data_IF_869113610058
#
_entry.id   IF_869113610058
#
_cell.length_a   1.000
_cell.length_b   1.000
_cell.length_c   1.000
_cell.angle_alpha   90.00
_cell.angle_beta   90.00
_cell.angle_gamma   90.00
#
_symmetry.space_group_name_H-M   'P 1'
#
loop_
_entity.id
_entity.type
_entity.pdbx_description
1 polymer ?
#
# COMPACT_ATOMS: atom_id res chain seq x y z
N UNK A 1 18.65 20.47 12.05
CA UNK A 1 18.10 20.48 11.34
C UNK A 1 17.91 19.19 10.36
N UNK A 2 17.07 17.91 11.17
CA UNK A 2 17.17 17.09 10.47
C UNK A 2 16.95 17.03 8.93
N UNK A 3 17.14 16.47 7.78
CA UNK A 3 16.82 16.46 6.56
C UNK A 3 15.75 16.12 6.43
N UNK A 4 14.90 17.04 5.73
CA UNK A 4 13.24 16.66 5.29
C UNK A 4 13.60 15.89 4.13
N UNK A 5 13.02 14.07 4.36
CA UNK A 5 13.08 13.31 3.68
C UNK A 5 11.45 13.73 2.25
N UNK A 6 11.78 12.85 1.39
CA UNK A 6 11.04 13.29 0.51
C UNK A 6 9.40 12.62 0.99
N UNK A 7 8.47 13.60 0.49
CA UNK A 7 7.18 13.59 0.84
C UNK A 7 6.54 12.03 0.06
N UNK A 8 5.58 11.09 0.88
CA UNK A 8 5.01 10.30 0.36
C UNK A 8 4.61 9.94 -1.22
N UNK A 9 3.91 11.09 -1.43
CA UNK A 9 3.42 11.06 -3.11
C UNK A 9 4.65 11.58 -3.69
N UNK A 10 5.81 12.08 -3.65
CA UNK A 10 6.86 11.74 -3.98
C UNK A 10 7.65 10.90 -4.38
N UNK A 11 7.84 10.15 -3.16
CA UNK A 11 8.29 8.73 -3.53
C UNK A 11 7.43 7.53 -4.17
N UNK A 12 6.61 7.78 -3.74
CA UNK A 12 5.39 6.72 -4.60
C UNK A 12 5.29 7.09 -5.93
N UNK A 13 5.61 8.57 -6.31
CA UNK A 13 5.96 8.91 -8.43
C UNK A 13 6.78 8.54 -8.45
N UNK A 14 7.99 8.42 -7.99
CA UNK A 14 9.19 8.25 -7.99
C UNK A 14 9.31 6.57 -8.32
N UNK A 15 9.13 5.74 -7.33
CA UNK A 15 8.78 4.33 -6.91
C UNK A 15 7.98 3.92 -8.39
N UNK A 16 6.91 4.91 -8.84
CA UNK A 16 6.11 4.20 -9.81
C UNK A 16 6.89 4.19 -11.38
N UNK A 17 7.88 5.18 -11.56
CA UNK A 17 8.21 5.71 -12.88
C UNK A 17 9.47 4.66 -12.38
N UNK A 18 10.00 4.32 -11.88
CA UNK A 18 11.38 3.75 -11.66
C UNK A 18 10.80 2.04 -12.28
N UNK A 19 9.69 2.00 -11.09
CA UNK A 19 9.12 0.05 -11.30
C UNK A 19 8.49 0.21 -12.71
N UNK A 20 7.68 1.24 -13.45
CA UNK A 20 7.31 1.03 -14.73
C UNK A 20 8.77 0.88 -15.94
N UNK A 21 9.66 1.74 -15.43
CA UNK A 21 11.06 1.73 -16.42
C UNK A 21 11.45 0.25 -15.75
N UNK A 22 11.73 -0.36 -15.54
CA UNK A 22 12.32 -1.51 -14.48
C UNK A 22 11.58 -2.83 -15.58
N UNK A 23 10.35 -2.67 -15.41
CA UNK A 23 9.02 -3.49 -15.64
C UNK A 23 9.14 -3.39 -17.59
N UNK A 24 9.02 -2.69 -18.11
CA UNK A 24 9.33 -2.45 -19.72
C UNK A 24 10.93 -2.91 -19.80
N UNK A 25 12.15 -2.38 -19.33
CA UNK A 25 12.79 -3.25 -19.61
C UNK A 25 13.06 -4.85 -19.60
N UNK A 26 12.81 -5.69 -18.11
CA UNK A 26 12.04 -6.77 -17.98
C UNK A 26 11.66 -7.23 -19.08
N UNK A 27 10.63 -6.53 -19.42
CA UNK A 27 9.60 -7.38 -21.09
C UNK A 27 10.50 -7.23 -22.33
N UNK A 28 11.49 -6.27 -22.66
CA UNK A 28 12.29 -6.31 -23.94
C UNK A 28 13.45 -7.00 -23.22
N UNK A 29 13.93 -7.24 -22.38
CA UNK A 29 14.95 -8.22 -22.23
C UNK A 29 14.44 -9.97 -22.18
N UNK A 30 13.57 -9.98 -21.78
CA UNK A 30 12.49 -11.35 -21.94
C UNK A 30 12.19 -11.53 -23.59
N UNK A 31 11.86 -10.54 -24.36
CA UNK A 31 11.24 -10.41 -25.66
C UNK A 31 12.48 -10.56 -26.92
N UNK A 32 13.50 -9.83 -26.35
CA UNK A 32 14.63 -9.99 -27.14
C UNK A 32 15.34 -11.72 -27.06
N UNK A 33 15.45 -12.18 -25.76
CA UNK A 33 15.68 -13.43 -25.62
C UNK A 33 14.38 -14.61 -26.32
N UNK A 34 13.47 -14.04 -26.78
CA UNK A 34 12.70 -15.44 -27.18
C UNK A 34 13.07 -16.57 -28.03
N UNK A 35 14.06 -15.91 -28.44
CA UNK A 35 14.49 -17.30 -29.98
C UNK A 35 15.46 -18.22 -29.38
N UNK A 36 16.16 -17.80 -28.48
CA UNK A 36 17.01 -18.63 -27.49
C UNK A 36 16.46 -19.47 -26.87
N UNK A 37 15.27 -18.96 -26.10
CA UNK A 37 14.55 -19.72 -24.95
C UNK A 37 13.56 -20.83 -26.07
N UNK A 38 12.87 -20.22 -27.37
CA UNK A 38 12.20 -21.03 -28.25
C UNK A 38 13.03 -22.60 -28.75
N UNK A 39 14.62 -22.04 -29.07
CA UNK A 39 15.52 -23.31 -29.09
C UNK A 39 15.41 -24.50 -28.00
N UNK A 40 15.97 -24.10 -27.25
CA UNK A 40 15.41 -24.70 -25.41
C UNK A 40 14.69 -25.19 -25.23
N UNK A 41 13.73 -24.42 -25.57
CA UNK A 41 12.01 -25.06 -25.40
C UNK A 41 11.85 -26.66 -26.19
N UNK A 42 12.52 -26.51 -27.55
CA UNK A 42 11.93 -27.38 -28.85
C UNK A 42 13.29 -28.76 -28.27
N UNK A 43 13.93 -28.49 -27.07
CA UNK A 43 14.77 -29.96 -27.03
C UNK A 43 13.62 -30.53 -25.81
N UNK A 44 12.80 -29.90 -25.45
CA UNK A 44 11.72 -30.94 -24.64
C UNK A 44 11.00 -31.54 -25.45
N UNK A 45 10.80 -33.03 -24.70
CA UNK A 45 9.56 -34.02 -25.36
C UNK A 45 8.51 -33.66 -25.48
N UNK A 46 7.61 -33.65 -26.91
CA UNK A 46 6.52 -32.62 -26.70
C UNK A 46 5.99 -31.16 -27.44
N UNK A 47 7.21 -30.56 -27.63
CA UNK A 47 7.43 -29.41 -28.25
C UNK A 47 7.85 -29.32 -29.27
N UNK A 48 8.61 -30.44 -29.73
CA UNK A 48 9.58 -30.75 -30.98
C UNK A 48 9.07 -30.52 -32.12
N UNK A 49 9.17 -29.92 -32.99
CA UNK A 49 8.66 -29.63 -34.45
C UNK A 49 8.79 -30.04 -35.42
N UNK A 50 7.10 -30.53 -36.38
CA UNK A 50 7.16 -31.56 -37.18
C UNK A 50 7.57 -31.34 -38.02
N UNK A 51 8.26 -30.00 -38.51
CA UNK A 51 9.06 -29.66 -39.77
C UNK A 51 10.21 -30.89 -39.54
N UNK A 52 10.95 -31.34 -38.01
CA UNK A 52 12.36 -31.98 -38.08
C UNK A 52 11.86 -32.96 -37.75
N UNK A 53 10.76 -34.07 -37.82
CA UNK A 53 10.11 -35.56 -37.78
C UNK A 53 10.68 -36.16 -39.09
N UNK A 54 11.01 -36.82 -38.85
CA UNK A 54 11.35 -37.73 -40.39
C UNK A 54 10.43 -39.08 -40.98
N UNK A 55 9.75 -39.02 -39.73
CA UNK A 55 8.37 -39.83 -39.96
C UNK A 55 7.75 -39.64 -40.52
N UNK A 56 7.28 -37.85 -40.13
CA UNK A 56 6.35 -37.52 -40.98
C UNK A 56 6.31 -37.26 -42.12
N UNK A 57 8.13 -37.20 -42.53
CA UNK A 57 8.03 -36.57 -43.96
C UNK A 57 7.76 -38.36 -44.62
N UNK A 58 8.26 -39.22 -44.22
CA UNK A 58 8.33 -40.57 -44.90
C UNK A 58 6.75 -40.85 -45.04
N UNK A 59 6.20 -40.54 -44.31
CA UNK A 59 4.71 -41.20 -44.28
C UNK A 59 4.04 -40.02 -45.34
N UNK A 60 4.67 -38.93 -45.22
CA UNK A 60 3.55 -38.14 -45.93
C UNK A 60 3.79 -38.00 -47.98
N UNK A 61 5.38 -38.83 -48.24
CA UNK A 61 5.40 -39.77 -49.02
C UNK A 61 4.77 -40.49 -49.89
N UNK A 62 4.96 -41.44 -48.89
CA UNK A 62 4.31 -42.54 -48.64
C UNK A 62 2.69 -42.63 -49.21
N UNK A 63 1.94 -41.65 -48.53
CA UNK A 63 0.52 -41.60 -48.41
C UNK A 63 0.34 -40.59 -50.21
N UNK A 64 0.85 -40.16 -50.59
CA UNK A 64 0.77 -39.22 -51.60
C UNK A 64 0.68 -39.69 -52.63
N UNK A 65 1.18 -41.33 -52.64
CA UNK A 65 1.20 -42.09 -54.13
C UNK A 65 0.03 -42.83 -53.84
N UNK A 66 -1.00 -42.68 -53.20
CA UNK A 66 -2.62 -43.50 -52.71
C UNK A 66 -3.08 -42.36 -53.56
N UNK A 67 -2.96 -41.09 -53.72
CA UNK A 67 -4.15 -40.23 -54.01
C UNK A 67 -3.77 -39.24 -55.33
N UNK A 68 -4.93 -39.22 -56.11
CA UNK A 68 -4.75 -38.71 -57.35
C UNK A 68 -4.97 -37.30 -56.99
N UNK A 69 -3.79 -35.75 -57.83
CA UNK A 69 -4.30 -34.79 -57.99
C UNK A 69 -5.38 -34.21 -58.73
N UNK A 70 -6.29 -33.39 -58.20
CA UNK A 70 -7.27 -32.73 -58.75
C UNK A 70 -6.88 -31.92 -59.84
N UNK A 71 -7.90 -31.62 -60.34
CA UNK A 71 -7.43 -31.21 -62.07
C UNK A 71 -7.59 -29.74 -62.13
N UNK A 72 -7.75 -29.35 -60.95
CA UNK A 72 -7.72 -27.82 -60.80
C UNK A 72 -8.46 -27.65 -59.73
N UNK A 73 -8.83 -26.32 -59.20
CA UNK A 73 -9.11 -25.47 -58.33
C UNK A 73 -10.70 -25.67 -57.86
N UNK A 74 -11.22 -25.71 -58.81
CA UNK A 74 -12.85 -26.10 -59.50
C UNK A 74 -12.98 -27.29 -59.25
N UNK A 75 -12.50 -28.18 -58.98
CA UNK A 75 -12.47 -30.25 -59.11
C UNK A 75 -13.06 -30.30 -57.39
N UNK A 76 -14.00 -29.77 -57.48
CA UNK A 76 -14.72 -30.15 -55.63
C UNK A 76 -14.77 -31.71 -55.15
N UNK A 77 -14.93 -32.24 -56.50
CA UNK A 77 -14.85 -34.24 -56.24
C UNK A 77 -13.19 -34.52 -56.26
N UNK A 78 -12.23 -34.22 -56.47
CA UNK A 78 -11.20 -34.54 -56.32
C UNK A 78 -10.43 -34.07 -55.22
N UNK A 79 -10.65 -32.68 -54.72
CA UNK A 79 -10.29 -32.36 -53.63
C UNK A 79 -11.16 -32.74 -52.22
N UNK A 80 -12.39 -33.31 -52.59
CA UNK A 80 -12.51 -34.28 -51.58
C UNK A 80 -11.53 -35.29 -51.15
N UNK A 81 -11.56 -35.83 -52.24
CA UNK A 81 -11.09 -37.35 -52.36
C UNK A 81 -9.55 -37.08 -51.57
N UNK A 82 -8.44 -36.12 -51.61
CA UNK A 82 -7.37 -35.99 -51.43
C UNK A 82 -7.27 -35.33 -49.72
N UNK A 83 -8.70 -34.81 -49.51
CA UNK A 83 -8.67 -34.28 -48.11
C UNK A 83 -8.45 -35.32 -46.62
N UNK A 84 -7.95 -36.75 -47.07
CA UNK A 84 -7.52 -36.87 -45.91
C UNK A 84 -5.82 -36.40 -45.86
N UNK A 85 -5.27 -36.63 -47.41
CA UNK A 85 -3.55 -36.73 -47.39
C UNK A 85 -3.57 -34.98 -46.87
N UNK A 86 -4.27 -33.84 -47.44
CA UNK A 86 -4.46 -32.73 -46.81
C UNK A 86 -4.50 -32.47 -45.35
N UNK A 87 -4.81 -33.49 -44.52
CA UNK A 87 -5.44 -33.46 -43.61
C UNK A 87 -4.36 -34.22 -42.29
N UNK A 88 -3.50 -34.67 -42.57
CA UNK A 88 -1.75 -35.47 -42.02
C UNK A 88 -1.50 -34.14 -41.18
N UNK A 89 -1.39 -32.70 -41.51
CA UNK A 89 -0.60 -31.97 -40.63
C UNK A 89 -1.36 -32.50 -39.48
N UNK A 90 -0.59 -31.65 -38.04
CA UNK A 90 -1.49 -30.96 -36.59
C UNK A 90 -2.42 -30.08 -37.00
N UNK A 91 -3.14 -29.43 -36.33
CA UNK A 91 -3.43 -27.95 -36.07
C UNK A 91 -2.72 -27.00 -36.43
N UNK A 92 -1.31 -26.93 -36.47
CA UNK A 92 -0.62 -25.87 -36.95
C UNK A 92 0.44 -26.04 -37.98
N UNK A 93 -0.11 -26.70 -38.74
CA UNK A 93 0.09 -27.70 -40.34
C UNK A 93 -0.61 -27.28 -41.51
N UNK A 94 -0.17 -26.55 -42.77
CA UNK A 94 -0.87 -26.26 -43.32
C UNK A 94 0.33 -26.85 -44.61
N UNK A 95 -0.78 -28.04 -45.38
CA UNK A 95 -0.47 -29.01 -46.76
C UNK A 95 -1.45 -28.38 -48.02
N UNK A 96 -0.69 -27.92 -48.95
CA UNK A 96 -0.50 -27.23 -50.50
C UNK A 96 -0.29 -28.13 -51.47
N UNK A 97 -0.81 -28.25 -52.55
CA UNK A 97 -0.84 -28.53 -53.30
C UNK A 97 -1.01 -27.75 -54.76
N UNK A 98 0.42 -27.57 -55.67
CA UNK A 98 0.49 -26.93 -56.92
C UNK A 98 1.16 -27.81 -57.82
N UNK A 99 0.27 -27.44 -59.02
CA UNK A 99 0.85 -28.00 -60.26
C UNK A 99 2.26 -27.59 -60.65
N UNK A 100 2.94 -29.04 -60.88
CA UNK A 100 4.89 -28.78 -61.10
C UNK A 100 5.03 -28.10 -62.12
N UNK A 101 4.30 -28.26 -63.59
CA UNK A 101 4.31 -27.32 -64.73
C UNK A 101 4.08 -26.21 -65.04
N UNK A 102 3.31 -25.24 -64.17
CA UNK A 102 2.46 -24.27 -64.21
C UNK A 102 2.51 -23.30 -62.80
N UNK A 103 2.69 -23.94 -61.78
CA UNK A 103 3.17 -23.26 -60.49
C UNK A 103 1.43 -22.79 -59.71
N UNK A 104 0.58 -23.58 -60.29
CA UNK A 104 -0.89 -22.94 -59.81
C UNK A 104 -1.22 -24.08 -58.83
N UNK A 105 -1.92 -23.03 -57.79
CA UNK A 105 -2.70 -24.02 -57.02
C UNK A 105 -3.48 -24.62 -57.15
N UNK A 106 -4.01 -26.20 -56.72
CA UNK A 106 -4.69 -26.92 -56.86
C UNK A 106 -5.36 -27.17 -55.92
N UNK A 107 -5.10 -27.61 -54.55
CA UNK A 107 -5.27 -27.92 -53.55
C UNK A 107 -4.92 -27.66 -52.28
N UNK A 108 -5.36 -27.33 -51.19
CA UNK A 108 -4.34 -26.82 -49.90
C UNK A 108 -5.85 -27.22 -48.66
N UNK A 109 -5.10 -27.49 -47.61
CA UNK A 109 -5.40 -27.34 -46.53
C UNK A 109 -4.82 -26.36 -45.36
N UNK A 110 -5.79 -25.28 -44.98
CA UNK A 110 -5.33 -23.94 -44.13
C UNK A 110 -5.11 -24.68 -42.62
N UNK A 111 -3.94 -24.51 -42.25
CA UNK A 111 -4.04 -24.75 -40.68
C UNK A 111 -5.34 -24.21 -39.38
N UNK A 112 -5.99 -25.34 -39.45
CA UNK A 112 -6.96 -24.87 -38.23
C UNK A 112 -7.23 -23.93 -37.23
N UNK A 113 -5.50 -23.78 -36.35
CA UNK A 113 -5.28 -22.98 -35.57
C UNK A 113 -5.93 -20.97 -36.15
N UNK A 114 -5.87 -21.26 -37.30
CA UNK A 114 -5.91 -19.95 -38.15
C UNK A 114 -7.26 -19.92 -38.53
N UNK A 115 -8.36 -21.04 -38.25
CA UNK A 115 -9.83 -20.72 -38.40
C UNK A 115 -10.19 -19.99 -37.41
N UNK A 116 -9.70 -19.79 -35.86
CA UNK A 116 -10.32 -18.64 -34.86
C UNK A 116 -10.26 -17.41 -35.58
N UNK A 117 -11.15 -16.79 -35.37
CA UNK A 117 -11.24 -15.44 -35.73
C UNK A 117 -10.02 -14.78 -34.65
N UNK A 118 -10.40 -14.43 -33.37
CA UNK A 118 -10.02 -14.21 -32.43
C UNK A 118 -8.58 -14.32 -32.58
N UNK A 119 -7.74 -16.41 -32.83
CA UNK A 119 -6.61 -16.09 -33.17
C UNK A 119 -6.03 -15.82 -34.40
N UNK A 120 -6.50 -15.32 -35.84
CA UNK A 120 -6.35 -14.77 -36.59
C UNK A 120 -5.87 -13.29 -36.50
N UNK A 121 -6.82 -12.67 -35.59
CA UNK A 121 -6.36 -11.43 -35.19
C UNK A 121 -4.93 -10.89 -34.68
N UNK A 122 -4.82 -12.31 -33.35
CA UNK A 122 -3.91 -12.10 -32.52
C UNK A 122 -2.72 -12.27 -33.26
N UNK A 123 -3.01 -13.26 -34.52
CA UNK A 123 -1.44 -14.02 -35.43
C UNK A 123 -1.51 -12.86 -36.27
N UNK A 124 -2.25 -12.00 -37.20
CA UNK A 124 -2.20 -10.87 -37.43
C UNK A 124 -0.86 -9.80 -37.50
N UNK A 125 -1.06 -9.66 -35.61
CA UNK A 125 -0.47 -8.31 -34.80
C UNK A 125 0.90 -9.34 -34.54
N UNK A 126 0.83 -11.11 -34.37
CA UNK A 126 2.17 -11.18 -34.14
C UNK A 126 3.19 -11.33 -35.42
N UNK A 127 2.41 -11.77 -36.12
CA UNK A 127 3.63 -11.79 -37.71
C UNK A 127 3.78 -10.02 -38.12
N UNK A 128 2.81 -9.18 -37.41
CA UNK A 128 3.58 -7.87 -37.42
C UNK A 128 4.57 -7.76 -36.67
N UNK A 129 4.08 -7.50 -34.97
CA UNK A 129 5.27 -7.88 -34.24
C UNK A 129 6.73 -8.60 -34.51
N UNK A 130 6.58 -9.76 -35.67
CA UNK A 130 8.00 -10.66 -35.55
C UNK A 130 8.56 -10.18 -36.95
N UNK A 131 7.87 -9.49 -37.77
CA UNK A 131 8.35 -9.35 -39.20
C UNK A 131 8.04 -10.53 -40.23
N UNK A 132 7.42 -11.51 -39.82
CA UNK A 132 7.12 -12.41 -40.35
C UNK A 132 8.14 -13.73 -40.40
N UNK A 133 9.05 -13.77 -39.63
CA UNK A 133 9.87 -14.98 -38.53
C UNK A 133 8.52 -15.89 -37.99
N UNK A 134 7.89 -16.01 -38.04
CA UNK A 134 7.07 -17.36 -37.38
C UNK A 134 7.10 -18.39 -38.41
N UNK A 135 6.74 -18.06 -39.72
CA UNK A 135 6.65 -19.44 -40.49
C UNK A 135 7.62 -20.16 -41.49
N UNK A 136 7.75 -21.49 -41.28
CA UNK A 136 8.89 -22.41 -41.93
C UNK A 136 7.78 -23.19 -43.11
N UNK A 137 8.48 -22.89 -44.41
CA UNK A 137 7.91 -23.08 -45.75
C UNK A 137 8.91 -24.33 -46.20
N UNK A 138 8.04 -25.43 -46.39
CA UNK A 138 8.98 -26.48 -46.89
C UNK A 138 8.05 -26.75 -48.61
N UNK A 139 9.09 -26.95 -49.42
CA UNK A 139 8.71 -27.37 -51.08
C UNK A 139 9.22 -28.43 -51.49
N UNK A 140 8.75 -29.21 -52.21
CA UNK A 140 9.01 -30.20 -52.55
C UNK A 140 8.12 -31.07 -53.52
N UNK A 141 8.75 -31.39 -54.82
CA UNK A 141 8.07 -32.70 -55.76
C UNK A 141 7.43 -34.46 -55.63
N UNK A 142 6.14 -34.48 -54.99
CA UNK A 142 5.93 -35.61 -55.23
C UNK A 142 5.52 -36.28 -55.96
N UNK A 143 5.41 -37.94 -55.60
CA UNK A 143 4.69 -38.64 -56.98
C UNK A 143 3.38 -38.93 -56.28
N UNK A 144 2.39 -38.38 -57.05
CA UNK A 144 0.61 -38.70 -56.94
C UNK A 144 0.77 -40.03 -57.49
N UNK A 145 -0.52 -40.77 -57.63
CA UNK A 145 -1.00 -41.77 -58.30
C UNK A 145 -0.93 -41.37 -59.85
N UNK A 146 -1.39 -39.97 -59.95
CA UNK A 146 -1.79 -39.87 -61.95
C UNK A 146 -0.56 -38.45 -62.26
N UNK A 147 0.41 -38.64 -61.37
CA UNK A 147 1.62 -37.83 -61.85
C UNK A 147 2.30 -37.10 -60.70
N UNK A 148 3.52 -35.82 -61.13
CA UNK A 148 3.94 -35.33 -59.85
C UNK A 148 3.34 -34.07 -59.90
N UNK A 149 3.33 -33.94 -58.16
CA UNK A 149 2.45 -32.30 -58.41
C UNK A 149 3.88 -31.61 -56.77
N UNK A 150 4.20 -30.69 -56.70
CA UNK A 150 4.69 -29.71 -56.06
C UNK A 150 3.75 -29.43 -54.14
N UNK A 151 4.03 -30.49 -53.71
CA UNK A 151 3.96 -29.85 -52.25
C UNK A 151 4.35 -29.17 -51.58
N UNK A 152 3.86 -28.01 -51.08
CA UNK A 152 4.26 -27.42 -50.08
C UNK A 152 3.48 -27.25 -48.80
N UNK A 153 4.47 -27.31 -47.81
CA UNK A 153 4.06 -27.78 -46.37
C UNK A 153 4.35 -26.38 -45.78
N UNK A 154 3.42 -25.13 -44.99
CA UNK A 154 3.71 -24.55 -44.09
C UNK A 154 3.36 -25.19 -42.59
N UNK A 155 4.68 -24.23 -41.36
CA UNK A 155 4.50 -24.49 -40.30
C UNK A 155 4.59 -23.77 -39.62
N UNK A 156 3.30 -23.60 -38.93
CA UNK A 156 3.58 -22.38 -38.01
C UNK A 156 3.64 -22.62 -36.16
N UNK A 157 4.12 -24.16 -35.90
CA UNK A 157 4.76 -24.14 -34.80
C UNK A 157 5.14 -23.31 -34.21
N UNK A 158 6.04 -22.40 -34.66
CA UNK A 158 6.43 -20.63 -34.15
C UNK A 158 5.63 -20.24 -32.98
N UNK A 159 4.60 -19.95 -33.73
CA UNK A 159 2.98 -19.31 -33.26
C UNK A 159 2.85 -20.21 -31.78
N UNK A 160 2.82 -21.64 -32.20
CA UNK A 160 2.71 -22.08 -30.55
C UNK A 160 3.35 -22.01 -29.21
N UNK A 161 4.10 -21.39 -29.55
CA UNK A 161 5.07 -20.56 -28.25
C UNK A 161 5.11 -19.26 -28.21
N UNK A 162 5.09 -18.22 -28.74
CA UNK A 162 5.37 -17.31 -29.04
C UNK A 162 3.87 -16.74 -28.20
N UNK A 163 3.00 -17.24 -28.59
CA UNK A 163 1.75 -16.50 -27.67
C UNK A 163 1.73 -16.45 -26.17
N UNK A 164 1.91 -17.57 -25.89
CA UNK A 164 2.03 -18.40 -24.35
C UNK A 164 3.32 -17.49 -23.54
N UNK A 165 4.18 -17.50 -24.35
CA UNK A 165 5.82 -16.87 -24.01
C UNK A 165 5.18 -15.20 -24.48
N UNK A 166 4.87 -14.49 -25.01
CA UNK A 166 4.44 -13.43 -24.33
C UNK A 166 3.53 -13.10 -23.30
N UNK A 167 2.57 -13.81 -23.39
CA UNK A 167 1.59 -14.14 -22.02
C UNK A 167 2.36 -13.44 -21.23
N UNK A 168 3.11 -15.00 -20.82
CA UNK A 168 4.30 -14.78 -19.48
C UNK A 168 4.85 -13.82 -19.62
N UNK A 169 5.62 -13.37 -20.39
CA UNK A 169 6.27 -11.81 -20.61
C UNK A 169 5.56 -10.86 -19.73
N UNK A 170 4.70 -10.84 -20.21
CA UNK A 170 3.54 -9.98 -19.61
C UNK A 170 3.22 -10.07 -18.12
N UNK A 171 2.60 -11.16 -17.91
CA UNK A 171 2.64 -11.44 -16.62
C UNK A 171 3.85 -11.22 -15.65
N UNK A 172 4.82 -12.00 -15.77
CA UNK A 172 6.12 -11.68 -15.12
C UNK A 172 5.48 -9.74 -14.86
N UNK A 173 6.32 -9.19 -15.71
CA UNK A 173 6.44 -7.80 -16.29
C UNK A 173 5.47 -6.62 -14.91
N UNK A 174 4.11 -7.13 -15.27
CA UNK A 174 2.98 -6.64 -14.72
C UNK A 174 3.25 -7.44 -13.16
N UNK A 175 3.15 -8.34 -12.73
CA UNK A 175 3.87 -8.85 -11.46
C UNK A 175 5.19 -8.31 -10.91
N UNK A 176 5.98 -8.21 -11.18
CA UNK A 176 7.10 -6.70 -10.51
C UNK A 176 5.82 -6.07 -10.32
N UNK A 177 5.37 -5.04 -11.23
CA UNK A 177 5.47 -3.53 -11.37
C UNK A 177 4.50 -3.70 -9.91
N UNK A 178 3.09 -4.52 -10.14
CA UNK A 178 2.35 -4.37 -8.95
C UNK A 178 3.19 -4.60 -7.67
N UNK A 179 3.76 -5.64 -7.52
CA UNK A 179 4.24 -6.45 -6.63
C UNK A 179 5.10 -5.72 -6.00
N UNK A 180 5.98 -4.21 -6.48
CA UNK A 180 6.61 -3.25 -5.65
C UNK A 180 5.83 -2.85 -5.27
N UNK A 181 5.05 -2.18 -6.30
CA UNK A 181 3.86 -0.63 -5.37
C UNK A 181 2.87 -1.71 -4.20
N UNK A 182 2.32 -2.84 -4.14
CA UNK A 182 1.85 -3.47 -3.09
C UNK A 182 2.34 -3.47 -1.65
N UNK A 183 4.06 -4.01 -2.21
CA UNK A 183 4.96 -4.05 -0.95
C UNK A 183 4.96 -2.50 -0.62
N UNK A 184 5.11 -1.33 -0.91
CA UNK A 184 5.28 -0.17 -0.45
C UNK A 184 4.07 -0.01 0.16
N UNK A 185 2.77 -0.13 -0.42
CA UNK A 185 1.97 0.77 0.09
C UNK A 185 2.02 -0.45 1.53
N UNK A 186 1.52 -1.55 1.58
CA UNK A 186 1.39 -2.31 2.76
C UNK A 186 2.61 -2.04 3.61
N UNK A 187 4.00 -1.25 3.71
CA UNK A 187 4.73 -0.74 4.28
C UNK A 187 4.57 0.32 5.25
N UNK A 188 3.72 1.02 4.27
CA UNK A 188 3.29 2.43 4.70
C UNK A 188 2.04 2.20 5.32
N UNK A 189 1.16 1.49 4.95
CA UNK A 189 -0.02 0.88 6.18
C UNK A 189 0.50 0.75 7.27
N UNK A 190 1.43 -0.76 7.55
CA UNK A 190 1.71 -1.00 9.00
C UNK A 190 2.55 -0.10 9.64
N UNK A 191 3.04 0.92 9.10
CA UNK A 191 3.69 2.18 9.76
C UNK A 191 2.00 3.30 10.72
N UNK A 192 1.06 3.19 9.45
CA UNK A 192 0.40 3.95 9.95
C UNK A 192 -0.98 3.28 11.51
N UNK A 193 -0.88 1.83 11.07
CA UNK A 193 -1.17 1.02 12.02
C UNK A 193 -0.83 0.95 13.66
N UNK A 194 0.47 0.95 13.10
CA UNK A 194 1.74 1.00 14.54
C UNK A 194 1.39 2.15 15.40
N UNK A 195 0.98 3.57 14.31
CA UNK A 195 0.64 4.97 15.21
C UNK A 195 -0.55 4.75 16.06
N UNK A 196 -1.69 4.22 15.25
CA UNK A 196 -3.26 3.81 15.64
C UNK A 196 -2.78 3.07 17.14
N UNK A 197 -2.03 1.94 17.36
CA UNK A 197 -1.86 1.44 18.35
C UNK A 197 -1.19 1.81 19.36
N UNK A 198 -0.51 2.85 19.36
CA UNK A 198 -0.16 3.67 20.15
C UNK A 198 -0.93 5.03 20.56
N UNK A 199 -1.96 5.24 19.70
CA UNK A 199 -2.88 6.24 20.14
C UNK A 199 -3.45 5.79 21.07
N UNK A 200 -3.76 4.47 20.90
CA UNK A 200 -4.99 3.67 21.43
C UNK A 200 -4.09 3.22 22.80
N UNK A 201 -3.00 3.18 23.14
CA UNK A 201 -2.08 2.45 24.37
C UNK A 201 -1.93 4.50 25.05
N UNK A 202 -1.75 5.51 24.60
CA UNK A 202 -1.85 6.84 25.36
C UNK A 202 -3.45 7.00 25.57
N UNK A 203 -4.32 6.84 25.29
CA UNK A 203 -5.65 7.04 25.49
C UNK A 203 -6.24 6.32 26.77
N UNK A 204 -5.23 4.91 26.92
CA UNK A 204 -5.45 3.52 28.01
C UNK A 204 -4.67 4.56 29.22
N UNK A 205 -3.89 5.43 29.22
CA UNK A 205 -3.30 6.18 30.40
C UNK A 205 -1.73 5.22 30.17
N UNK A 206 -1.15 4.80 29.18
CA UNK A 206 -0.13 4.46 29.08
C UNK A 206 1.29 5.35 28.68
N UNK A 207 1.10 6.28 29.15
CA UNK A 207 2.19 7.61 28.30
C UNK A 207 4.03 7.02 28.37
N UNK A 208 3.86 6.08 29.15
CA UNK A 208 5.75 6.08 29.44
C UNK A 208 6.37 5.70 28.21
N UNK A 209 6.13 5.02 27.94
CA UNK A 209 7.17 4.20 26.27
C UNK A 209 6.64 5.56 25.77
N UNK A 210 7.85 5.52 24.56
CA UNK A 210 7.62 6.43 23.64
C UNK A 210 7.31 6.69 22.31
N UNK A 211 7.07 6.86 21.12
CA UNK A 211 6.39 6.52 19.81
C UNK A 211 7.78 6.24 18.99
N UNK A 212 7.71 5.07 18.61
CA UNK A 212 8.84 4.64 17.57
C UNK A 212 9.24 5.73 16.70
N UNK A 213 10.24 5.91 16.53
CA UNK A 213 10.74 6.69 15.01
C UNK A 213 10.04 5.61 13.85
N UNK A 214 9.79 7.01 12.61
CA UNK A 214 8.22 6.37 11.46
C UNK A 214 9.13 6.73 10.15
N UNK A 215 10.65 7.50 10.37
CA UNK A 215 11.17 7.74 9.14
C UNK A 215 11.25 9.18 8.84
N UNK A 216 11.52 9.76 8.03
CA UNK A 216 11.42 11.39 7.53
C UNK A 216 10.22 11.82 6.85
N UNK A 217 9.20 11.10 6.11
CA UNK A 217 7.86 11.10 5.66
C UNK A 217 7.16 12.11 6.51
N UNK A 218 5.99 12.40 6.03
CA UNK A 218 5.10 12.42 6.69
C UNK A 218 4.04 11.98 7.83
N UNK A 219 4.34 10.47 7.60
CA UNK A 219 3.95 9.47 9.17
C UNK A 219 5.46 9.95 9.68
N UNK A 220 6.55 10.28 9.61
CA UNK A 220 7.27 10.23 10.83
C UNK A 220 7.77 11.68 11.22
N UNK A 221 6.63 12.52 10.46
CA UNK A 221 6.98 13.88 11.00
C UNK A 221 5.28 14.08 12.51
N UNK A 222 4.29 13.26 11.64
CA UNK A 222 2.98 12.54 12.73
C UNK A 222 3.38 12.30 13.85
N UNK A 223 4.50 10.86 13.75
CA UNK A 223 5.20 10.09 14.89
C UNK A 223 5.52 10.88 15.77
N UNK A 224 6.39 11.60 15.72
CA UNK A 224 7.48 13.26 16.14
C UNK A 224 6.41 14.23 16.75
N UNK A 225 5.36 14.72 16.66
CA UNK A 225 4.09 15.23 16.77
C UNK A 225 3.30 14.60 18.27
N UNK A 226 2.95 13.29 17.59
CA UNK A 226 2.30 12.50 18.82
C UNK A 226 3.41 12.34 19.54
N UNK A 227 4.58 12.28 20.24
CA UNK A 227 5.51 11.75 20.84
C UNK A 227 5.22 12.96 21.89
N UNK A 228 5.81 14.56 21.33
CA UNK A 228 5.52 15.55 21.74
C UNK A 228 4.54 15.96 22.65
N UNK A 229 3.11 15.39 21.90
CA UNK A 229 1.94 15.48 22.57
C UNK A 229 1.82 14.76 23.79
N UNK A 230 2.55 13.39 23.36
CA UNK A 230 2.80 12.41 25.24
C UNK A 230 3.38 12.96 26.02
N UNK A 231 4.59 13.63 25.67
CA UNK A 231 4.98 14.37 26.62
C UNK A 231 4.80 15.98 27.19
N UNK A 232 4.08 16.32 26.45
CA UNK A 232 3.23 17.44 27.14
C UNK A 232 2.04 17.34 28.16
N UNK A 233 1.17 16.26 27.69
CA UNK A 233 0.28 15.27 28.86
C UNK A 233 0.62 14.97 29.34
N UNK A 234 2.33 13.89 29.75
CA UNK A 234 2.41 13.39 30.68
C UNK A 234 3.20 14.61 32.07
N UNK A 235 3.39 15.71 31.80
CA UNK A 235 3.90 16.81 31.93
C UNK A 235 2.40 17.30 33.22
N UNK A 236 1.56 17.70 32.19
CA UNK A 236 0.46 18.08 32.57
C UNK A 236 0.08 17.36 33.94
N UNK A 237 -0.39 16.14 33.41
CA UNK A 237 -0.55 14.91 34.93
C UNK A 237 0.30 15.32 35.89
N UNK A 238 1.74 15.10 35.51
CA UNK A 238 2.83 15.32 36.63
C UNK A 238 1.74 16.62 37.27
N UNK A 239 1.97 18.10 36.84
CA UNK A 239 1.81 18.81 37.43
C UNK A 239 0.34 18.87 38.04
N UNK A 240 -0.99 18.36 37.52
CA UNK A 240 -1.74 18.43 38.06
C UNK A 240 -2.19 17.46 39.64
N UNK A 241 -1.65 16.50 39.68
CA UNK A 241 -1.33 15.51 40.63
C UNK A 241 -0.59 16.47 42.22
N UNK A 242 0.15 17.20 41.49
CA UNK A 242 1.29 17.80 42.29
C UNK A 242 0.27 18.68 43.70
N UNK A 243 -0.23 19.37 42.47
CA UNK A 243 -1.28 20.86 42.70
C UNK A 243 -2.69 20.07 43.55
N UNK A 244 -2.96 18.89 43.38
CA UNK A 244 -3.85 18.08 43.81
C UNK A 244 -3.34 17.81 45.54
N UNK A 245 -1.92 17.44 45.34
CA UNK A 245 -1.39 16.52 46.43
C UNK A 245 -1.03 18.45 47.34
N UNK A 246 -0.47 19.44 46.61
CA UNK A 246 -0.59 20.52 47.94
C UNK A 246 -1.78 20.85 48.30
N UNK A 247 -2.76 21.06 47.82
CA UNK A 247 -4.04 21.24 47.48
C UNK A 247 -4.38 20.80 49.22
N UNK A 248 -4.83 19.18 49.02
CA UNK A 248 -5.11 18.32 50.23
C UNK A 248 -4.11 18.40 51.29
N UNK A 249 -2.91 18.58 51.29
CA UNK A 249 -1.99 18.77 52.55
C UNK A 249 -2.26 20.42 53.00
N UNK A 250 -2.81 21.23 52.45
CA UNK A 250 -3.13 22.05 52.83
C UNK A 250 -4.57 22.09 53.38
N UNK A 251 -5.52 21.56 52.97
CA UNK A 251 -6.58 21.44 53.92
C UNK A 251 -6.56 20.64 55.04
N UNK A 252 -5.71 19.51 55.06
CA UNK A 252 -5.10 19.08 55.90
C UNK A 252 -4.73 19.79 57.03
N UNK A 253 -3.92 20.37 57.03
CA UNK A 253 -3.16 21.07 58.09
C UNK A 253 -4.01 22.49 58.70
N UNK A 254 -4.80 23.30 57.35
CA UNK A 254 -5.81 24.28 58.41
C UNK A 254 -6.70 23.14 58.82
N UNK A 255 -7.66 22.20 58.62
CA UNK A 255 -8.33 21.12 59.41
C UNK A 255 -8.02 21.34 61.05
N UNK A 256 -6.38 20.94 61.34
CA UNK A 256 -5.94 20.89 62.56
C UNK A 256 -6.00 21.93 63.09
N UNK A 257 -5.46 23.53 62.60
CA UNK A 257 -5.56 24.51 63.17
C UNK A 257 -6.54 24.99 63.67
N UNK A 258 -7.55 24.93 62.87
CA UNK A 258 -8.99 25.52 63.28
C UNK A 258 -9.25 24.32 64.43
N UNK A 259 -9.19 23.26 64.35
CA UNK A 259 -9.96 22.80 65.45
C UNK A 259 -9.17 22.78 67.20
N UNK A 260 -8.21 23.40 66.96
CA UNK A 260 -7.42 23.88 68.13
C UNK A 260 -7.74 24.83 68.68
N UNK A 261 -8.40 26.09 68.49
CA UNK A 261 -9.04 27.02 68.60
C UNK A 261 -10.11 26.97 69.29
N UNK A 262 -11.30 26.33 68.04
CA UNK A 262 -12.52 25.59 68.66
C UNK A 262 -12.71 25.06 69.17
N UNK A 263 -11.36 24.02 69.61
CA UNK A 263 -11.68 23.39 70.84
C UNK A 263 -11.52 24.19 72.34
N UNK A 264 -10.80 25.37 72.50
CA UNK A 264 -10.36 26.24 73.40
C UNK A 264 -11.64 27.12 73.55
N UNK A 265 -12.10 27.55 72.45
CA UNK A 265 -13.31 28.35 72.74
C UNK A 265 -14.37 27.45 73.27
N UNK A 266 -15.03 26.56 72.79
CA UNK A 266 -15.97 25.45 73.20
C UNK A 266 -15.67 24.97 74.95
N UNK A 267 -14.06 25.35 75.43
CA UNK A 267 -13.98 24.84 76.88
C UNK A 267 -13.99 26.12 77.68
N UNK A 268 -13.88 27.65 77.10
CA UNK A 268 -14.54 28.80 77.84
C UNK A 268 -16.10 28.92 77.59
N UNK A 269 -16.65 28.42 76.93
CA UNK A 269 -18.09 28.63 76.59
C UNK A 269 -18.73 27.86 77.86
N UNK A 270 -18.03 26.23 77.78
CA UNK A 270 -18.91 25.23 78.83
C UNK A 270 -18.20 25.19 80.06
N UNK A 271 -16.72 26.33 80.59
CA UNK A 271 -17.26 27.00 82.15
C UNK A 271 -18.04 28.40 82.16
N UNK A 272 -17.92 29.15 81.08
CA UNK A 272 -19.77 30.14 81.32
C UNK A 272 -20.51 29.52 81.55
N UNK A 273 -20.99 28.85 81.18
CA UNK A 273 -22.60 27.71 80.79
C UNK A 273 -22.86 27.52 82.42
N UNK A 274 -21.68 26.65 83.30
CA UNK A 274 -21.78 26.27 84.24
C UNK A 274 -21.65 27.38 85.38
N UNK A 275 -21.28 28.38 85.16
CA UNK A 275 -21.07 29.33 86.45
C UNK A 275 -20.46 29.47 87.40
N UNK A 276 -19.39 28.29 87.51
CA UNK A 276 -18.62 28.17 88.06
C UNK A 276 -17.44 28.89 88.72
N UNK A 277 -16.97 29.85 88.60
CA UNK A 277 -16.08 31.43 89.25
C UNK A 277 -17.26 32.91 88.52
N UNK A 278 -17.82 33.23 89.05
CA UNK A 278 -18.49 34.07 89.07
C UNK A 278 -17.34 35.63 88.84
N UNK A 279 -16.47 35.37 89.02
CA UNK A 279 -15.51 37.14 89.38
C UNK A 279 -14.28 36.69 88.00
N UNK A 280 -14.51 35.39 87.11
CA UNK A 280 -13.91 35.17 86.33
C UNK A 280 -14.65 35.70 84.95
N UNK A 281 -15.64 35.79 84.95
CA UNK A 281 -16.62 35.49 83.89
C UNK A 281 -16.37 36.99 82.16
N UNK A 282 -15.76 37.76 83.08
CA UNK A 282 -15.75 38.85 81.97
C UNK A 282 -14.55 38.52 81.65
N UNK A 283 -12.83 37.86 82.18
CA UNK A 283 -11.82 37.12 81.49
C UNK A 283 -12.36 36.44 80.84
N UNK A 284 -13.23 35.37 80.61
CA UNK A 284 -13.51 34.02 79.72
C UNK A 284 -14.36 34.41 78.61
N UNK A 285 -14.89 35.76 79.12
CA UNK A 285 -15.95 36.27 77.83
C UNK A 285 -14.61 36.85 76.86
N UNK A 286 -14.21 37.23 76.80
CA UNK A 286 -12.91 38.24 76.43
C UNK A 286 -11.68 37.18 75.97
N UNK A 287 -11.18 35.90 76.51
CA UNK A 287 -10.91 34.87 76.12
C UNK A 287 -11.23 33.97 74.56
N UNK A 288 -12.84 34.12 74.41
CA UNK A 288 -14.03 33.66 73.96
C UNK A 288 -13.87 34.81 72.49
N UNK A 289 -13.64 35.99 72.58
CA UNK A 289 -13.67 36.78 72.20
C UNK A 289 -12.63 37.16 70.63
N UNK A 290 -11.59 37.06 72.39
CA UNK A 290 -9.95 36.92 71.64
C UNK A 290 -9.82 35.52 70.66
N UNK A 291 -10.40 34.23 70.81
CA UNK A 291 -10.02 32.90 69.80
C UNK A 291 -11.23 33.28 68.74
N UNK A 292 -12.15 34.06 68.90
CA UNK A 292 -13.15 33.89 67.85
C UNK A 292 -12.34 34.98 66.87
N UNK A 293 -11.79 36.14 67.10
CA UNK A 293 -10.75 36.87 65.70
C UNK A 293 -9.63 36.11 65.33
N UNK A 294 -8.96 35.03 66.11
CA UNK A 294 -7.95 33.92 66.00
C UNK A 294 -8.81 33.26 64.68
N UNK A 295 -9.72 32.88 64.83
CA UNK A 295 -10.43 31.63 63.96
C UNK A 295 -10.88 32.39 62.67
N UNK A 296 -11.15 33.87 62.68
CA UNK A 296 -11.87 34.57 61.75
C UNK A 296 -10.58 34.76 60.84
N UNK A 297 -8.83 35.32 61.70
CA UNK A 297 -7.91 35.65 60.76
C UNK A 297 -7.50 34.64 60.46
N UNK A 298 -7.21 33.47 60.54
CA UNK A 298 -7.18 31.82 60.08
C UNK A 298 -7.91 32.10 59.14
N UNK A 299 -9.30 31.91 58.84
CA UNK A 299 -10.07 31.40 57.99
C UNK A 299 -9.92 32.92 57.13
N UNK A 300 -9.49 33.83 57.07
CA UNK A 300 -9.41 34.74 55.91
C UNK A 300 -8.15 34.45 55.42
N UNK A 301 -7.45 33.99 55.90
CA UNK A 301 -5.91 33.72 55.46
C UNK A 301 -6.25 32.50 54.49
N UNK A 302 -6.75 31.45 54.91
CA UNK A 302 -7.98 30.50 54.09
C UNK A 302 -7.88 31.05 52.50
N UNK A 303 -9.04 31.70 52.72
CA UNK A 303 -9.58 32.83 51.47
C UNK A 303 -8.12 33.03 50.66
N UNK A 304 -7.56 33.68 51.11
CA UNK A 304 -6.39 33.96 50.54
C UNK A 304 -5.63 33.52 50.02
N UNK A 305 -5.41 32.33 50.30
CA UNK A 305 -4.60 30.90 49.88
C UNK A 305 -5.44 30.09 48.80
N UNK A 306 -6.95 30.35 49.09
CA UNK A 306 -7.78 29.71 48.03
C UNK A 306 -8.08 30.44 46.50
N UNK A 307 -7.54 31.36 46.78
CA UNK A 307 -7.87 32.46 46.29
C UNK A 307 -6.47 32.31 44.79
N UNK A 308 -5.24 31.95 45.56
CA UNK A 308 -4.30 32.05 44.70
C UNK A 308 -4.15 30.85 43.85
N UNK A 309 -4.92 29.93 44.42
CA UNK A 309 -4.53 28.86 43.81
C UNK A 309 -5.43 28.50 42.81
N UNK A 310 -7.02 29.28 43.00
CA UNK A 310 -7.86 29.70 41.49
C UNK A 310 -7.16 30.09 40.57
N UNK A 311 -7.11 28.89 39.21
CA UNK A 311 -6.45 29.01 38.20
C UNK A 311 -7.32 30.55 37.49
N UNK A 312 -6.39 31.49 37.18
CA UNK A 312 -6.93 32.65 37.16
C UNK A 312 -6.93 32.36 35.08
N UNK A 313 -7.73 31.98 35.21
CA UNK A 313 -8.73 31.69 34.06
C UNK A 313 -7.41 32.75 32.76
N UNK A 314 -6.98 32.67 31.72
CA UNK A 314 -5.74 33.49 31.30
C UNK A 314 -6.80 34.83 31.42
N UNK A 315 -5.87 35.78 31.80
CA UNK A 315 -6.13 37.10 32.06
C UNK A 315 -5.95 37.51 30.31
N UNK A 316 -7.33 37.74 29.89
CA UNK A 316 -7.22 38.39 28.47
C UNK A 316 -6.54 39.61 28.25
N UNK A 317 -5.05 39.08 28.38
CA UNK A 317 -3.90 40.37 28.07
C UNK A 317 -4.79 41.10 26.35
N UNK A 318 -5.35 42.27 27.45
CA UNK A 318 -6.34 43.42 26.63
C UNK A 318 -4.27 44.11 25.98
N UNK A 319 -4.21 44.10 24.94
CA UNK A 319 -3.31 45.23 24.57
C UNK A 319 -3.74 46.49 24.58
N UNK A 320 -3.11 46.99 25.56
CA UNK A 320 -3.54 48.50 26.03
C UNK A 320 -2.67 49.34 25.32
N UNK A 321 -3.16 49.80 24.07
CA UNK A 321 -2.56 51.06 23.81
C UNK A 321 -1.39 51.82 24.70
N UNK A 322 0.01 52.38 24.24
CA UNK A 322 0.77 52.89 24.64
C UNK A 322 0.43 54.23 25.40
N UNK A 323 -0.13 54.78 24.53
CA UNK A 323 -1.03 56.17 25.04
C UNK A 323 -1.59 56.24 25.73
N UNK A 324 -2.31 55.38 26.78
CA UNK A 324 -3.70 55.01 27.45
C UNK A 324 -2.44 54.70 28.63
N UNK A 325 -1.31 54.67 28.53
CA UNK A 325 0.07 54.65 29.43
C UNK A 325 0.51 56.22 29.93
N UNK A 326 0.26 56.49 28.46
CA UNK A 326 1.47 57.85 28.60
C UNK A 326 0.21 59.44 29.41
N UNK A 327 -1.01 58.97 29.28
CA UNK A 327 -1.86 59.96 30.13
C UNK A 327 -2.53 59.55 31.11
N UNK A 328 -1.98 58.37 31.55
CA UNK A 328 -2.31 58.07 33.52
C UNK A 328 -0.87 58.72 33.89
N UNK A 329 0.01 58.94 33.34
CA UNK A 329 1.20 59.55 34.08
C UNK A 329 1.13 61.01 33.77
N UNK A 330 0.51 61.63 32.83
CA UNK A 330 0.38 63.00 32.77
C UNK A 330 -0.34 64.00 33.59
N UNK A 331 -1.44 62.72 33.97
CA UNK A 331 -2.54 63.09 35.28
C UNK A 331 -2.07 63.48 36.30
N UNK A 332 -0.99 62.67 36.60
CA UNK A 332 -0.34 62.55 38.13
C UNK A 332 0.64 63.45 38.36
N UNK A 333 1.57 64.15 37.65
CA UNK A 333 2.14 65.54 37.34
C UNK A 333 1.94 66.65 37.69
#
# INVERSE_FOLDING_TARGET
TKAKGWKIHTQLMVLILLTGLASILLFEVLWLNKWDIYEYVQQVPGFRDMSQDEDFWEKLRTEAANYNIPSSEDDKAGIKKIQPFLSQGDKYTGIYIYNLKEGTYVAGKFPSVLNNAAFSTFFDMGYQLTGGEGEETYEFPMKFKNGYATVMVWFYHRVRFIYPYCIFCLTVSIGLFFGVILFFIKKKMNMVASLKDEILRMAAGNLRDSVPEMGQDEIGIIAEELDNLRTALQDTLVREKESRRANQDLITAMSHDLRTPLTILNGYLEVLRLNRNPEMHEEYLNRCLQKTSDIREMTDRMFEYALVFEEVDDPKVKEIPIEYFRDCINEHS
#
